data_IF_888398109960
#
_entry.id   IF_888398109960
#
_cell.length_a   1.000
_cell.length_b   1.000
_cell.length_c   1.000
_cell.angle_alpha   90.00
_cell.angle_beta   90.00
_cell.angle_gamma   90.00
#
_symmetry.space_group_name_H-M   'P 1'
#
loop_
_entity.id
_entity.type
_entity.pdbx_description
1 polymer ?
#
# COMPACT_ATOMS: atom_id res chain seq x y z
N UNK A 1 -10.02 8.38 -37.76
CA UNK A 1 -11.24 7.87 -36.66
C UNK A 1 -10.76 6.45 -35.92
N UNK A 2 -10.76 5.02 -36.61
CA UNK A 2 -10.76 4.01 -36.28
C UNK A 2 -9.30 3.81 -35.35
N UNK A 3 -8.09 3.84 -36.51
CA UNK A 3 -7.16 3.44 -36.27
C UNK A 3 -6.26 4.05 -34.68
N UNK A 4 -6.88 5.76 -34.40
CA UNK A 4 -7.28 6.45 -33.49
C UNK A 4 -7.94 5.66 -32.20
N UNK A 5 -8.63 4.98 -32.18
CA UNK A 5 -9.70 4.58 -31.32
C UNK A 5 -8.63 3.48 -30.80
N UNK A 6 -8.56 2.53 -31.77
CA UNK A 6 -7.43 1.65 -31.45
C UNK A 6 -6.38 1.50 -31.16
N UNK A 7 -5.94 2.75 -30.72
CA UNK A 7 -4.68 3.33 -30.17
C UNK A 7 -4.71 3.78 -28.87
N UNK A 8 -6.28 4.17 -28.33
CA UNK A 8 -6.32 4.34 -27.27
C UNK A 8 -6.90 3.39 -26.65
N UNK A 9 -7.89 2.86 -27.21
CA UNK A 9 -7.73 1.15 -26.52
C UNK A 9 -6.63 0.46 -25.97
N UNK A 10 -5.81 0.39 -26.39
CA UNK A 10 -4.63 -0.46 -26.89
C UNK A 10 -3.63 0.12 -25.44
N UNK A 11 -3.96 1.41 -25.45
CA UNK A 11 -3.29 2.57 -24.53
C UNK A 11 -3.48 2.14 -23.25
N UNK A 12 -4.96 1.79 -23.12
CA UNK A 12 -5.66 2.18 -21.64
C UNK A 12 -5.95 0.73 -21.31
N UNK A 13 -5.50 -0.76 -21.76
CA UNK A 13 -5.66 -1.83 -21.88
C UNK A 13 -4.24 -1.85 -21.22
N UNK A 14 -3.08 -1.69 -22.03
CA UNK A 14 -1.83 -1.55 -21.39
C UNK A 14 -1.68 -1.17 -19.52
N UNK A 15 -2.53 -0.35 -19.47
CA UNK A 15 -2.31 0.91 -18.07
C UNK A 15 -3.40 -0.23 -17.64
N UNK A 16 -4.36 -0.41 -17.63
CA UNK A 16 -4.95 -1.33 -16.66
C UNK A 16 -4.79 -2.51 -16.80
N UNK A 17 -3.54 -3.54 -17.18
CA UNK A 17 -2.81 -4.54 -16.87
C UNK A 17 -1.54 -4.11 -15.47
N UNK A 18 -1.32 -2.89 -16.01
CA UNK A 18 -0.12 -2.77 -15.62
C UNK A 18 -0.81 -1.86 -13.98
N UNK A 19 -1.57 -1.90 -13.87
CA UNK A 19 -2.39 -0.93 -12.80
C UNK A 19 -2.91 -2.40 -11.59
N UNK A 20 -3.34 -3.07 -12.32
CA UNK A 20 -3.82 -4.64 -12.03
C UNK A 20 -2.43 -5.32 -11.05
N UNK A 21 -1.47 -5.13 -11.96
CA UNK A 21 0.19 -5.80 -11.41
C UNK A 21 0.69 -5.27 -10.22
N UNK A 22 0.45 -4.05 -10.62
CA UNK A 22 0.89 -2.89 -9.43
C UNK A 22 0.46 -3.19 -8.07
N UNK A 23 -1.06 -3.49 -8.21
CA UNK A 23 -1.54 -3.71 -6.94
C UNK A 23 -1.06 -4.85 -5.87
N UNK A 24 -0.67 -6.25 -6.60
CA UNK A 24 0.32 -7.19 -6.14
C UNK A 24 1.50 -7.20 -6.06
N UNK A 25 2.40 -6.06 -6.31
CA UNK A 25 3.48 -6.29 -6.64
C UNK A 25 4.62 -4.99 -5.24
N UNK A 26 5.40 -4.91 -4.51
CA UNK A 26 6.31 -4.26 -4.08
C UNK A 26 6.30 -2.91 -4.75
N UNK A 27 5.60 -1.40 -4.54
CA UNK A 27 5.69 -0.57 -4.24
C UNK A 27 6.71 0.25 -4.18
N UNK A 28 7.16 0.19 -3.19
CA UNK A 28 8.59 0.99 -2.82
C UNK A 28 9.23 -0.18 -2.05
N UNK A 29 10.36 0.15 -1.53
CA UNK A 29 11.28 -0.64 -0.17
C UNK A 29 11.91 0.68 0.49
N UNK A 30 11.94 0.14 1.63
CA UNK A 30 12.93 1.05 2.81
C UNK A 30 14.01 -0.57 3.06
N UNK A 31 14.76 0.60 3.87
CA UNK A 31 16.16 -0.30 4.41
C UNK A 31 16.78 0.09 5.34
N UNK A 32 17.10 -0.13 6.04
CA UNK A 32 18.01 0.54 7.40
C UNK A 32 19.37 -0.49 7.78
N UNK A 33 20.62 -0.11 8.01
CA UNK A 33 21.57 -0.41 7.93
C UNK A 33 22.31 0.38 9.57
N UNK A 34 22.47 -0.57 10.58
CA UNK A 34 23.55 -0.21 11.27
C UNK A 34 24.80 -0.86 11.35
N UNK A 35 25.70 -0.51 11.98
CA UNK A 35 27.28 -1.21 12.55
C UNK A 35 26.79 -2.74 13.33
N UNK A 36 25.70 -1.95 14.03
CA UNK A 36 25.30 -3.61 15.24
C UNK A 36 24.29 -4.11 14.55
N UNK A 37 24.30 -4.16 12.82
CA UNK A 37 23.14 -5.13 12.20
C UNK A 37 23.95 -5.64 11.19
N UNK A 38 24.87 -6.79 11.25
CA UNK A 38 25.56 -7.92 10.65
C UNK A 38 25.52 -8.06 8.85
N UNK A 39 26.31 -7.84 8.24
CA UNK A 39 26.12 -8.12 6.61
C UNK A 39 25.48 -9.46 6.48
N UNK A 40 26.35 -10.36 6.94
CA UNK A 40 25.82 -11.86 7.08
C UNK A 40 24.21 -12.01 7.43
N UNK A 41 23.83 -11.79 8.57
CA UNK A 41 22.78 -11.95 9.12
C UNK A 41 21.47 -10.77 7.77
N UNK A 42 21.85 -9.37 7.60
CA UNK A 42 21.31 -8.48 7.21
C UNK A 42 22.00 -7.98 5.75
N UNK A 43 22.22 -8.93 4.95
CA UNK A 43 23.20 -8.38 3.39
C UNK A 43 22.28 -6.85 2.74
N UNK A 44 20.98 -6.75 3.02
CA UNK A 44 20.05 -5.93 2.29
C UNK A 44 19.43 -5.13 3.04
N UNK A 45 20.25 -4.93 4.54
CA UNK A 45 19.95 -4.27 5.62
C UNK A 45 18.09 -4.50 6.29
N UNK A 46 17.85 -3.89 7.12
CA UNK A 46 16.56 -5.01 7.74
C UNK A 46 15.40 -4.10 7.04
N UNK A 47 15.01 -4.93 5.22
CA UNK A 47 14.34 -4.26 4.51
C UNK A 47 12.63 -4.50 4.35
N UNK A 48 11.90 -3.61 4.40
CA UNK A 48 10.77 -3.71 4.48
C UNK A 48 9.87 -3.21 3.11
N UNK A 49 9.11 -4.30 2.53
CA UNK A 49 8.13 -3.34 1.22
C UNK A 49 6.90 -3.02 1.43
N UNK A 50 6.55 -1.92 0.73
CA UNK A 50 5.24 -1.32 1.04
C UNK A 50 4.69 -2.00 0.10
N UNK A 51 3.00 -1.95 -0.14
CA UNK A 51 2.31 -2.49 -1.27
C UNK A 51 1.36 -1.69 -0.82
N UNK A 52 0.32 -1.80 -1.57
CA UNK A 52 -1.04 -1.08 -1.59
C UNK A 52 -2.11 -1.51 -0.72
N UNK A 53 -1.79 -2.59 0.23
CA UNK A 53 -2.69 -3.05 0.95
C UNK A 53 -1.86 -3.86 2.25
N UNK A 54 -0.27 -3.37 2.29
CA UNK A 54 0.44 -3.42 3.70
C UNK A 54 1.79 -2.99 3.73
N UNK A 55 1.84 -3.51 4.93
CA UNK A 55 3.75 -3.87 4.87
C UNK A 55 4.11 -5.00 5.01
N UNK A 56 4.97 -5.22 4.24
CA UNK A 56 5.66 -7.10 4.00
C UNK A 56 7.46 -7.11 4.12
N UNK A 57 7.68 -8.55 5.05
CA UNK A 57 8.73 -8.55 5.00
C UNK A 57 9.57 -8.44 4.03
N UNK A 58 10.90 -7.73 3.22
CA UNK A 58 11.77 -7.54 2.53
C UNK A 58 13.41 -8.35 2.54
N UNK A 59 12.95 -8.83 4.16
CA UNK A 59 14.50 -9.51 3.93
C UNK A 59 14.47 -10.99 3.77
N UNK A 60 15.86 -11.22 3.28
CA UNK A 60 16.16 -12.58 2.76
C UNK A 60 17.14 -13.88 3.69
N UNK A 61 16.79 -14.94 3.53
CA UNK A 61 17.32 -15.64 4.62
C UNK A 61 18.65 -15.57 4.25
N UNK A 62 19.72 -15.59 5.85
CA UNK A 62 20.65 -15.45 5.79
C UNK A 62 21.14 -16.99 5.14
N UNK A 63 22.89 -16.49 4.48
CA UNK A 63 23.06 -17.30 3.48
C UNK A 63 23.37 -18.50 4.25
N UNK A 64 23.85 -19.74 3.57
CA UNK A 64 24.24 -20.72 4.41
C UNK A 64 26.11 -20.23 4.62
N UNK A 65 26.68 -20.41 6.05
CA UNK A 65 27.73 -20.38 6.70
C UNK A 65 27.75 -18.78 7.20
N UNK A 66 26.77 -18.14 6.89
CA UNK A 66 26.44 -17.12 8.08
C UNK A 66 26.72 -17.41 9.66
N UNK A 67 26.88 -16.34 10.80
CA UNK A 67 26.98 -16.99 12.11
C UNK A 67 25.49 -16.96 12.31
N UNK A 68 24.44 -16.88 11.74
CA UNK A 68 22.91 -16.90 12.21
C UNK A 68 22.53 -17.92 11.57
N UNK A 69 23.14 -19.08 10.59
CA UNK A 69 22.43 -20.20 9.98
C UNK A 69 22.63 -21.08 11.15
N UNK A 70 22.94 -20.93 12.45
CA UNK A 70 22.98 -21.98 13.35
C UNK A 70 22.36 -21.53 14.32
N UNK A 71 21.79 -20.15 14.58
CA UNK A 71 20.86 -19.97 15.46
C UNK A 71 18.93 -20.05 15.07
N UNK A 72 18.47 -20.53 15.67
CA UNK A 72 16.96 -20.70 15.50
C UNK A 72 16.05 -19.21 15.82
N UNK A 73 15.68 -18.83 15.46
CA UNK A 73 15.96 -16.82 15.68
C UNK A 73 14.46 -16.57 16.46
N UNK A 74 13.02 -17.05 15.75
CA UNK A 74 11.72 -16.66 16.49
C UNK A 74 10.96 -18.03 17.06
N UNK A 75 10.94 -19.23 16.60
CA UNK A 75 9.99 -20.11 17.85
C UNK A 75 10.16 -20.38 18.99
N UNK A 76 11.80 -20.33 19.29
CA UNK A 76 12.18 -20.27 20.56
C UNK A 76 11.35 -19.58 21.88
N UNK A 77 11.24 -18.32 21.68
CA UNK A 77 10.29 -17.30 22.15
C UNK A 77 8.61 -17.42 22.22
N UNK A 78 8.24 -17.71 22.00
CA UNK A 78 6.42 -18.36 21.74
C UNK A 78 6.20 -19.47 23.27
N UNK A 79 7.21 -20.02 23.38
CA UNK A 79 6.66 -21.01 24.21
C UNK A 79 5.48 -22.26 23.86
N UNK A 80 5.32 -22.27 22.74
CA UNK A 80 4.18 -22.90 22.30
C UNK A 80 4.82 -24.61 21.12
N UNK A 81 6.11 -24.21 21.46
CA UNK A 81 6.87 -25.61 20.80
C UNK A 81 8.29 -26.00 21.82
N UNK A 82 8.26 -27.73 21.96
CA UNK A 82 9.25 -27.85 22.89
C UNK A 82 10.74 -27.52 22.02
N UNK A 83 11.55 -27.17 23.12
CA UNK A 83 13.00 -26.93 22.58
C UNK A 83 13.45 -27.78 22.73
N UNK A 84 14.44 -27.77 21.71
CA UNK A 84 15.45 -28.50 20.78
C UNK A 84 15.78 -29.34 21.72
N UNK A 85 16.42 -30.23 22.17
CA UNK A 85 16.75 -31.47 23.12
C UNK A 85 18.23 -32.08 21.82
N UNK A 86 19.36 -31.74 21.73
CA UNK A 86 20.28 -32.08 21.20
C UNK A 86 20.97 -33.64 21.31
N UNK A 87 20.12 -33.80 22.54
CA UNK A 87 20.65 -35.61 22.59
C UNK A 87 19.35 -36.65 22.36
N UNK A 88 17.91 -35.90 21.81
CA UNK A 88 16.74 -36.66 21.52
C UNK A 88 16.66 -36.40 20.40
N UNK A 89 16.76 -35.38 19.67
CA UNK A 89 16.48 -34.86 18.48
C UNK A 89 17.55 -34.76 17.68
N UNK A 90 18.24 -35.98 17.48
CA UNK A 90 19.41 -36.67 16.92
C UNK A 90 19.15 -36.52 15.43
N UNK A 91 17.61 -36.57 15.03
CA UNK A 91 17.74 -36.75 13.43
C UNK A 91 16.90 -35.29 13.05
N UNK A 92 16.56 -34.76 13.85
CA UNK A 92 15.85 -33.68 13.56
C UNK A 92 16.86 -32.30 13.13
N UNK A 93 16.35 -31.72 12.13
CA UNK A 93 17.49 -30.34 11.48
C UNK A 93 17.13 -29.34 12.22
N UNK A 94 18.37 -28.48 13.41
CA UNK A 94 18.24 -27.66 14.20
C UNK A 94 17.54 -26.70 13.70
N UNK A 95 17.33 -26.46 11.82
CA UNK A 95 16.62 -25.32 11.50
C UNK A 95 15.35 -25.91 10.66
N UNK A 96 15.14 -26.51 10.96
CA UNK A 96 13.94 -27.82 9.81
C UNK A 96 12.23 -26.71 9.93
N UNK A 97 12.59 -25.37 11.12
CA UNK A 97 11.38 -24.57 11.16
C UNK A 97 11.82 -23.01 11.64
N UNK A 98 13.12 -23.02 11.19
CA UNK A 98 13.54 -21.58 11.40
C UNK A 98 12.89 -20.34 10.32
N UNK A 99 12.05 -20.04 11.38
CA UNK A 99 11.90 -19.00 10.63
C UNK A 99 12.35 -17.87 10.17
N UNK A 100 12.95 -17.49 8.92
CA UNK A 100 13.36 -16.46 8.24
C UNK A 100 13.21 -14.72 8.92
N UNK A 101 14.63 -13.89 8.70
CA UNK A 101 14.33 -12.94 9.83
C UNK A 101 13.32 -11.97 8.75
N UNK A 102 12.27 -11.93 10.37
CA UNK A 102 11.07 -10.96 10.19
C UNK A 102 12.08 -9.59 10.48
N UNK A 103 11.91 -8.76 9.29
CA UNK A 103 12.51 -7.42 9.41
C UNK A 103 11.11 -6.16 9.55
N UNK A 104 9.75 -6.91 9.53
CA UNK A 104 8.90 -5.72 9.78
C UNK A 104 8.35 -5.83 11.45
N UNK A 105 8.81 -7.18 12.39
CA UNK A 105 9.55 -7.12 13.48
C UNK A 105 10.58 -6.07 13.85
N UNK A 106 11.76 -6.69 13.34
CA UNK A 106 13.16 -5.81 13.78
C UNK A 106 12.57 -3.99 13.22
N UNK A 107 12.05 -3.72 12.35
CA UNK A 107 11.55 -2.73 12.14
C UNK A 107 11.20 -1.91 13.35
N UNK A 108 9.47 -2.47 13.64
CA UNK A 108 9.20 -2.32 14.68
C UNK A 108 9.60 -2.02 15.88
N UNK A 109 10.66 -3.05 16.29
CA UNK A 109 11.50 -2.56 17.51
C UNK A 109 12.32 -1.60 17.50
N UNK A 110 13.26 -0.85 16.81
CA UNK A 110 13.56 -0.07 16.20
C UNK A 110 13.18 1.43 16.41
N UNK A 111 11.34 1.10 15.72
CA UNK A 111 10.80 2.40 15.73
C UNK A 111 10.58 2.57 17.00
N UNK A 112 9.93 1.68 18.02
CA UNK A 112 9.65 2.18 19.20
C UNK A 112 10.88 2.76 20.13
N UNK A 113 12.07 2.37 20.01
CA UNK A 113 12.98 2.92 21.16
C UNK A 113 13.36 4.10 20.09
N UNK A 114 12.73 4.93 19.07
CA UNK A 114 12.70 6.00 19.22
C UNK A 114 11.59 7.03 19.41
N UNK A 115 10.70 6.02 19.61
CA UNK A 115 9.04 7.07 19.80
C UNK A 115 7.89 6.37 18.99
N UNK A 116 8.44 6.17 17.34
CA UNK A 116 7.48 5.59 16.76
C UNK A 116 6.84 4.47 17.08
N UNK A 117 5.32 4.51 16.23
CA UNK A 117 4.59 3.59 16.57
C UNK A 117 4.93 2.68 15.41
N UNK A 118 4.30 1.14 15.37
CA UNK A 118 4.29 -0.08 14.71
C UNK A 118 4.25 0.30 13.32
N UNK A 119 4.94 0.33 12.03
CA UNK A 119 4.81 0.82 10.77
C UNK A 119 3.77 0.22 10.18
N UNK A 120 2.83 -1.02 10.80
CA UNK A 120 1.40 -1.12 10.22
C UNK A 120 0.48 -0.96 10.66
N UNK A 121 0.51 0.31 11.89
CA UNK A 121 -0.31 1.83 11.88
C UNK A 121 -0.26 3.08 10.56
N UNK A 122 0.60 2.72 9.48
CA UNK A 122 0.54 4.11 8.44
C UNK A 122 -0.91 3.77 7.87
N UNK A 123 -1.63 4.68 7.07
CA UNK A 123 -2.18 4.49 6.17
C UNK A 123 -3.73 3.57 6.57
N UNK A 124 -3.69 3.57 8.07
CA UNK A 124 -5.26 2.90 8.63
C UNK A 124 -6.36 2.84 7.66
N UNK A 125 -6.58 3.44 7.00
CA UNK A 125 -8.13 4.06 6.25
C UNK A 125 -7.56 3.20 4.37
N UNK A 126 -6.35 3.73 4.19
CA UNK A 126 -6.32 3.51 2.74
C UNK A 126 -6.00 2.26 2.55
N UNK A 127 -5.08 1.24 3.17
CA UNK A 127 -4.81 0.11 2.81
C UNK A 127 -5.59 -0.59 2.64
N UNK A 128 -6.62 -1.26 3.88
CA UNK A 128 -7.58 -1.87 3.58
C UNK A 128 -8.89 -1.54 2.99
N UNK A 129 -8.91 -0.46 2.25
CA UNK A 129 -9.81 0.41 1.32
C UNK A 129 -9.12 0.17 -0.41
N UNK A 130 -7.52 -0.20 -0.49
CA UNK A 130 -6.99 -0.10 -1.41
C UNK A 130 -7.51 -0.52 -3.00
N UNK A 131 -8.11 -2.11 -1.84
CA UNK A 131 -9.16 -3.17 -3.47
C UNK A 131 -10.41 -2.35 -4.15
N UNK A 132 -11.02 -1.40 -3.32
CA UNK A 132 -11.99 -0.84 -3.94
C UNK A 132 -11.86 0.28 -4.48
N UNK A 133 -10.77 0.97 -4.65
CA UNK A 133 -10.13 2.17 -5.26
C UNK A 133 -9.87 1.54 -6.30
N UNK A 134 -9.23 0.50 -6.74
CA UNK A 134 -8.68 -0.21 -7.45
C UNK A 134 -9.64 -0.58 -8.15
N UNK A 135 -10.87 -1.13 -7.93
CA UNK A 135 -12.45 -1.82 -8.30
C UNK A 135 -12.43 -0.40 -9.45
N UNK A 136 -12.95 0.73 -8.25
CA UNK A 136 -13.30 2.06 -8.86
C UNK A 136 -12.59 2.34 -10.50
N UNK A 137 -11.18 2.55 -10.52
CA UNK A 137 -9.85 2.82 -11.32
C UNK A 137 -10.94 2.01 -12.86
N UNK A 138 -10.71 0.43 -12.17
CA UNK A 138 -11.01 -0.57 -13.50
C UNK A 138 -12.03 -0.22 -13.99
N UNK A 139 -13.23 0.41 -13.18
CA UNK A 139 -14.82 0.44 -14.01
C UNK A 139 -14.25 1.88 -14.67
N UNK A 140 -13.72 2.76 -14.31
CA UNK A 140 -13.64 4.10 -15.21
C UNK A 140 -12.73 3.88 -16.22
N UNK A 141 -11.62 2.76 -16.41
CA UNK A 141 -10.75 2.35 -17.53
C UNK A 141 -11.15 1.56 -18.60
N UNK A 142 -12.55 0.53 -18.37
CA UNK A 142 -13.21 -0.04 -18.95
C UNK A 142 -13.75 0.75 -20.12
N UNK A 143 -14.79 1.99 -18.86
CA UNK A 143 -15.73 3.19 -19.38
C UNK A 143 -15.03 3.93 -20.60
N UNK A 144 -13.42 4.03 -20.48
CA UNK A 144 -13.08 4.91 -21.52
C UNK A 144 -12.64 4.87 -22.30
N UNK A 145 -12.30 3.18 -22.94
CA UNK A 145 -12.50 1.95 -23.76
C UNK A 145 -13.57 2.69 -24.36
N UNK A 146 -14.72 2.67 -24.33
CA UNK A 146 -15.95 2.31 -24.86
C UNK A 146 -16.21 4.16 -25.74
N UNK A 147 -16.85 3.94 -27.08
CA UNK A 147 -16.75 5.18 -27.71
C UNK A 147 -18.40 5.38 -27.61
N UNK A 148 -19.51 4.49 -27.47
CA UNK A 148 -20.35 4.57 -27.20
C UNK A 148 -21.31 4.93 -26.16
N UNK A 149 -21.76 6.09 -26.59
CA UNK A 149 -22.36 6.66 -24.88
C UNK A 149 -23.40 5.94 -24.49
N UNK A 150 -24.70 5.21 -24.39
CA UNK A 150 -25.10 4.51 -23.68
C UNK A 150 -24.31 3.17 -23.10
N UNK A 151 -23.99 2.73 -23.95
CA UNK A 151 -22.77 1.33 -23.64
C UNK A 151 -21.54 1.96 -22.11
N UNK A 152 -21.10 3.56 -22.64
CA UNK A 152 -20.32 3.49 -21.57
C UNK A 152 -20.89 4.28 -19.69
N UNK A 153 -21.78 4.92 -20.24
CA UNK A 153 -23.06 4.98 -18.98
C UNK A 153 -23.49 3.43 -18.48
N UNK A 154 -23.76 2.49 -19.31
CA UNK A 154 -24.49 1.04 -18.88
C UNK A 154 -22.80 0.58 -17.86
N UNK A 155 -21.60 0.59 -18.53
CA UNK A 155 -20.86 0.12 -17.85
C UNK A 155 -20.64 0.70 -16.60
N UNK A 156 -20.50 2.03 -16.05
CA UNK A 156 -20.18 2.81 -15.45
C UNK A 156 -21.18 2.06 -14.12
N UNK A 157 -22.24 2.47 -14.67
CA UNK A 157 -23.83 2.03 -13.59
C UNK A 157 -23.14 1.05 -12.96
N UNK A 158 -23.17 -0.08 -13.78
CA UNK A 158 -23.07 -1.70 -13.18
C UNK A 158 -21.79 -1.39 -12.70
N UNK A 159 -20.85 -1.63 -13.12
CA UNK A 159 -19.54 -1.43 -12.49
C UNK A 159 -19.70 -0.68 -11.05
N UNK A 160 -20.05 0.90 -11.18
CA UNK A 160 -19.98 1.47 -10.03
C UNK A 160 -20.75 1.18 -8.80
N UNK A 161 -22.16 0.38 -9.33
CA UNK A 161 -23.04 -0.35 -8.28
C UNK A 161 -22.61 -1.81 -7.88
N UNK A 162 -21.58 -2.62 -8.56
CA UNK A 162 -21.26 -3.71 -8.22
C UNK A 162 -19.74 -3.46 -7.33
N UNK A 163 -18.74 -2.44 -7.33
CA UNK A 163 -17.78 -1.85 -6.54
C UNK A 163 -18.48 -1.31 -5.20
N UNK A 164 -19.22 -1.03 -5.21
CA UNK A 164 -20.35 0.13 -3.89
C UNK A 164 -20.41 -1.56 -3.34
N UNK A 165 -21.49 -2.15 -3.77
CA UNK A 165 -22.24 -3.77 -2.87
C UNK A 165 -20.96 -4.14 -2.72
N UNK A 166 -19.92 -4.28 -3.11
CA UNK A 166 -18.78 -4.70 -2.91
C UNK A 166 -17.82 -4.50 -1.56
N UNK A 167 -17.58 -3.14 -1.59
CA UNK A 167 -17.41 -1.84 -0.30
C UNK A 167 -18.41 -2.68 0.75
N UNK A 168 -19.24 -2.45 0.50
CA UNK A 168 -20.61 -2.48 1.72
C UNK A 168 -20.91 -3.62 2.38
N UNK A 169 -20.73 -4.76 1.44
CA UNK A 169 -20.69 -6.24 1.90
C UNK A 169 -19.36 -6.68 2.67
N UNK A 170 -18.13 -6.20 1.99
CA UNK A 170 -16.83 -6.65 2.54
C UNK A 170 -16.61 -5.88 3.49
N UNK A 171 -17.07 -4.38 3.90
CA UNK A 171 -16.78 -3.80 5.27
C UNK A 171 -17.60 -3.87 6.05
N UNK A 172 -18.87 -4.15 6.33
CA UNK A 172 -20.30 -3.91 6.70
C UNK A 172 -20.81 -5.77 7.37
N UNK A 173 -21.08 -6.04 6.48
CA UNK A 173 -21.71 -7.73 6.22
C UNK A 173 -20.73 -8.31 6.84
N UNK A 174 -19.55 -8.22 6.09
CA UNK A 174 -18.78 -9.63 6.90
C UNK A 174 -17.85 -8.65 7.71
N UNK A 175 -18.02 -7.62 8.32
CA UNK A 175 -17.37 -7.16 9.68
C UNK A 175 -15.75 -6.57 9.47
N UNK A 176 -15.26 -6.08 8.40
CA UNK A 176 -13.86 -6.71 7.88
C UNK A 176 -12.97 -5.33 8.85
N UNK A 177 -14.78 -4.07 8.57
CA UNK A 177 -14.16 -3.18 9.23
C UNK A 177 -13.76 -2.85 10.57
N UNK A 178 -14.57 -3.85 11.21
CA UNK A 178 -14.40 -3.90 12.57
C UNK A 178 -12.94 -4.97 13.01
N UNK A 179 -12.56 -5.64 12.20
CA UNK A 179 -11.78 -6.67 13.01
C UNK A 179 -10.21 -5.77 12.48
N UNK A 180 -10.36 -5.06 11.52
CA UNK A 180 -9.36 -4.33 10.64
C UNK A 180 -9.35 -3.43 12.13
N UNK A 181 -10.13 -2.52 12.46
CA UNK A 181 -10.09 -1.11 13.36
C UNK A 181 -9.46 -1.75 14.63
N UNK A 182 -10.12 -3.39 14.91
CA UNK A 182 -9.29 -3.92 16.20
C UNK A 182 -8.27 -4.26 16.47
N UNK A 183 -7.45 -4.70 15.03
CA UNK A 183 -6.30 -5.25 14.71
C UNK A 183 -5.22 -3.63 14.75
N UNK A 184 -5.84 -2.80 14.12
CA UNK A 184 -5.04 -1.27 14.80
C UNK A 184 -4.96 -0.89 15.70
N UNK A 185 -5.94 -1.52 16.52
CA UNK A 185 -5.73 -0.66 18.32
C UNK A 185 -4.94 -1.79 18.92
N UNK A 186 -4.40 -2.75 18.95
CA UNK A 186 -4.04 -3.61 19.09
C UNK A 186 -2.49 -3.34 18.61
N UNK A 187 -2.36 -3.34 17.64
CA UNK A 187 -0.74 -3.18 16.72
C UNK A 187 -0.30 -1.55 17.03
N UNK A 188 -1.28 -0.62 17.28
CA UNK A 188 -0.84 0.59 18.13
C UNK A 188 -0.74 0.55 19.33
N UNK A 189 -1.08 -0.34 20.31
CA UNK A 189 -0.74 -0.35 21.53
C UNK A 189 0.13 -1.57 22.15
N UNK A 190 1.20 -2.02 21.11
CA UNK A 190 1.91 -3.17 20.91
C UNK A 190 3.16 -2.51 22.23
N UNK A 191 3.71 -1.31 21.88
CA UNK A 191 4.47 -0.92 22.12
C UNK A 191 4.58 0.13 23.99
N UNK A 192 3.41 0.92 23.57
CA UNK A 192 2.88 2.36 24.19
C UNK A 192 1.71 1.79 24.65
N UNK A 193 1.18 1.62 25.82
CA UNK A 193 -0.06 1.12 26.46
C UNK A 193 -0.55 2.79 27.05
N UNK A 194 -1.33 3.09 25.96
CA UNK A 194 -2.54 4.14 25.99
C UNK A 194 -3.56 4.00 25.89
N UNK A 195 -4.78 3.08 26.75
CA UNK A 195 -5.79 2.50 25.77
C UNK A 195 -6.74 3.65 25.57
N UNK A 196 -6.63 4.77 26.12
CA UNK A 196 -7.79 5.86 26.25
C UNK A 196 -7.74 6.66 24.96
N UNK A 197 -6.61 7.20 24.64
CA UNK A 197 -5.65 7.68 23.02
C UNK A 197 -6.28 6.55 21.80
N UNK A 198 -5.67 5.57 22.59
CA UNK A 198 -5.37 4.17 21.29
C UNK A 198 -7.00 3.75 20.85
N UNK A 199 -7.93 3.84 21.44
CA UNK A 199 -9.43 3.67 21.70
C UNK A 199 -10.28 4.83 20.78
N UNK A 200 -9.47 6.45 21.08
CA UNK A 200 -10.25 7.58 20.28
C UNK A 200 -8.98 7.46 18.64
N UNK A 201 -8.22 7.19 18.57
CA UNK A 201 -7.70 6.46 17.06
C UNK A 201 -8.53 5.21 16.40
N UNK A 202 -8.92 4.02 17.14
CA UNK A 202 -9.96 3.35 16.25
C UNK A 202 -11.27 4.06 16.16
N UNK A 203 -11.52 4.62 16.79
CA UNK A 203 -13.19 5.28 16.40
C UNK A 203 -13.15 6.55 15.81
N UNK A 204 -11.80 7.03 15.29
CA UNK A 204 -11.17 7.88 14.18
C UNK A 204 -11.60 6.78 13.03
N UNK A 205 -10.60 6.14 13.20
CA UNK A 205 -10.19 5.21 11.73
C UNK A 205 -11.73 4.33 11.56
N UNK A 206 -12.32 4.26 12.47
CA UNK A 206 -13.59 3.94 12.07
C UNK A 206 -14.77 4.88 11.24
N UNK A 207 -14.95 5.99 12.20
CA UNK A 207 -15.38 7.35 11.34
C UNK A 207 -14.74 7.27 9.73
N UNK A 208 -13.34 7.69 9.72
CA UNK A 208 -12.94 8.46 8.90
C UNK A 208 -13.01 7.06 7.36
N UNK A 209 -12.88 6.05 7.88
CA UNK A 209 -13.10 4.81 6.60
C UNK A 209 -14.76 5.22 6.25
N UNK A 210 -15.51 4.94 7.11
CA UNK A 210 -16.92 5.35 6.92
C UNK A 210 -17.13 6.55 6.20
N UNK A 211 -16.51 8.07 6.04
CA UNK A 211 -16.92 8.54 5.67
C UNK A 211 -15.59 8.59 4.12
N UNK A 212 -14.53 7.68 3.96
CA UNK A 212 -13.93 7.45 2.93
C UNK A 212 -15.10 6.79 1.47
N UNK A 213 -15.77 5.60 2.89
CA UNK A 213 -17.02 4.59 1.76
C UNK A 213 -17.86 5.37 1.10
N UNK A 214 -18.67 6.87 1.63
CA UNK A 214 -19.31 7.16 1.53
C UNK A 214 -18.97 8.29 0.33
N UNK A 215 -18.03 8.64 0.86
CA UNK A 215 -17.29 9.69 -0.34
C UNK A 215 -16.99 8.82 -2.07
N UNK A 216 -16.68 7.81 -1.47
CA UNK A 216 -15.98 7.13 -2.91
C UNK A 216 -17.70 6.49 -4.02
N UNK A 217 -18.79 6.32 -3.01
CA UNK A 217 -20.47 6.39 -3.52
C UNK A 217 -20.46 7.76 -4.14
N UNK A 218 -20.28 8.96 -3.38
CA UNK A 218 -20.84 10.11 -3.98
C UNK A 218 -20.20 10.33 -5.17
N UNK A 219 -18.68 9.92 -5.26
CA UNK A 219 -17.47 10.04 -6.43
C UNK A 219 -18.07 9.49 -7.15
N UNK A 220 -18.57 8.30 -7.37
CA UNK A 220 -18.82 7.57 -8.75
C UNK A 220 -20.19 7.89 -9.15
N UNK A 221 -21.10 8.73 -8.13
CA UNK A 221 -22.47 9.39 -8.64
C UNK A 221 -22.01 11.00 -9.13
N UNK A 222 -20.84 11.65 -9.02
CA UNK A 222 -20.22 12.45 -9.60
C UNK A 222 -19.52 12.01 -11.11
N UNK A 223 -19.04 10.98 -10.77
CA UNK A 223 -18.22 10.63 -12.54
C UNK A 223 -19.60 10.39 -13.28
N UNK A 224 -20.93 9.48 -12.93
CA UNK A 224 -21.81 9.03 -13.49
C UNK A 224 -22.46 10.17 -14.54
N UNK A 225 -22.75 11.05 -13.50
CA UNK A 225 -23.76 12.53 -14.07
C UNK A 225 -22.85 13.51 -14.36
N UNK A 226 -21.32 13.79 -14.51
CA UNK A 226 -20.21 14.32 -15.04
C UNK A 226 -20.22 13.28 -16.50
N UNK A 227 -20.01 12.04 -16.84
CA UNK A 227 -19.87 11.54 -18.08
C UNK A 227 -21.09 11.76 -18.48
N UNK A 228 -22.21 11.71 -18.13
CA UNK A 228 -23.48 12.08 -18.53
C UNK A 228 -24.05 13.33 -19.34
N UNK A 229 -23.38 14.33 -18.26
CA UNK A 229 -23.84 15.82 -18.50
C UNK A 229 -23.10 16.42 -19.69
N UNK A 230 -21.32 16.14 -19.46
CA UNK A 230 -20.69 16.92 -19.88
C UNK A 230 -19.64 15.79 -21.21
N UNK A 231 -19.13 15.96 -22.19
CA UNK A 231 -18.96 15.25 -22.63
C UNK A 231 -16.87 15.25 -22.96
N UNK A 232 -16.72 16.58 -22.47
CA UNK A 232 -14.95 16.20 -21.91
C UNK A 232 -15.01 15.55 -20.99
N UNK A 233 -15.45 15.39 -19.64
CA UNK A 233 -15.86 14.89 -18.43
C UNK A 233 -15.24 13.20 -18.78
N UNK A 234 -15.74 12.61 -20.08
CA UNK A 234 -15.09 11.14 -19.91
C UNK A 234 -13.44 11.56 -19.79
N UNK A 235 -12.42 12.92 -20.35
CA UNK A 235 -11.09 12.43 -19.92
C UNK A 235 -10.58 12.24 -18.27
N UNK A 236 -11.43 12.56 -17.81
CA UNK A 236 -11.57 12.04 -16.06
C UNK A 236 -11.23 10.86 -15.59
N UNK A 237 -11.93 9.97 -16.52
CA UNK A 237 -11.77 8.71 -16.32
C UNK A 237 -10.70 7.96 -16.71
N UNK A 238 -9.60 8.74 -17.67
CA UNK A 238 -8.03 8.47 -17.70
C UNK A 238 -7.29 9.49 -16.96
N UNK A 239 -7.68 10.45 -16.28
CA UNK A 239 -6.80 10.99 -15.79
C UNK A 239 -6.57 11.29 -14.47
N UNK A 240 -7.61 10.55 -13.69
CA UNK A 240 -7.55 10.28 -12.30
C UNK A 240 -7.15 9.10 -11.55
N UNK A 241 -6.73 7.83 -12.58
CA UNK A 241 -5.95 6.66 -11.93
C UNK A 241 -4.79 7.06 -13.25
N UNK A 242 -5.01 7.65 -14.03
CA UNK A 242 -3.59 8.00 -14.46
C UNK A 242 -2.49 9.09 -13.54
N UNK A 243 -2.89 9.42 -12.08
CA UNK A 243 -2.23 10.43 -11.34
C UNK A 243 -2.21 9.42 -10.52
N UNK A 244 -2.42 7.99 -10.30
CA UNK A 244 -2.00 7.13 -9.34
C UNK A 244 -0.20 7.29 -8.61
N UNK A 245 0.48 7.57 -9.46
CA UNK A 245 1.89 7.63 -8.81
C UNK A 245 2.31 9.05 -7.95
N UNK A 246 1.32 9.73 -8.66
CA UNK A 246 1.66 10.43 -8.17
C UNK A 246 0.56 11.14 -6.34
N UNK A 247 -0.64 10.40 -6.41
CA UNK A 247 -1.05 10.00 -4.88
C UNK A 247 -0.36 9.41 -4.06
N UNK A 248 0.41 8.49 -5.01
CA UNK A 248 0.95 7.34 -3.79
C UNK A 248 2.47 7.96 -2.86
N UNK A 249 2.95 8.71 -4.04
CA UNK A 249 3.92 9.72 -3.14
C UNK A 249 3.51 10.69 -2.36
N UNK A 250 2.61 11.48 -2.66
CA UNK A 250 2.02 12.19 -1.62
C UNK A 250 1.49 11.92 -0.11
N UNK A 251 0.89 10.48 -0.61
CA UNK A 251 0.34 10.09 0.77
C UNK A 251 1.36 8.76 1.68
N UNK A 252 2.32 8.15 0.52
CA UNK A 252 3.47 7.65 1.36
C UNK A 252 4.32 9.08 1.83
N UNK A 253 4.55 10.00 1.33
CA UNK A 253 5.06 11.37 2.06
C UNK A 253 4.99 11.84 3.35
N UNK A 254 3.46 11.54 3.37
CA UNK A 254 2.58 12.08 4.48
C UNK A 254 2.35 11.09 5.85
N UNK A 255 2.39 10.39 5.60
CA UNK A 255 2.46 9.27 6.51
C UNK A 255 4.08 8.88 7.05
N UNK A 256 4.88 9.30 6.33
CA UNK A 256 6.32 9.42 7.13
C UNK A 256 6.29 10.61 7.59
N UNK A 257 5.93 11.64 7.09
CA UNK A 257 6.10 12.94 8.08
C UNK A 257 4.98 12.66 9.22
N UNK A 258 4.09 11.68 9.43
CA UNK A 258 3.13 11.70 10.27
C UNK A 258 3.96 11.02 11.33
N UNK A 259 4.24 9.83 10.92
CA UNK A 259 5.28 8.75 12.00
C UNK A 259 6.76 9.69 12.59
N UNK A 260 7.43 10.55 11.58
CA UNK A 260 8.42 11.60 12.51
C UNK A 260 7.91 12.57 13.13
N UNK A 261 7.00 13.04 13.49
CA UNK A 261 6.46 14.36 14.13
C UNK A 261 5.43 13.46 14.92
N UNK A 262 5.16 12.44 14.97
CA UNK A 262 4.07 11.73 16.26
C UNK A 262 4.95 11.14 16.83
N UNK A 263 6.06 11.33 17.38
CA UNK A 263 6.54 10.66 18.28
C UNK A 263 6.11 10.52 19.68
N UNK A 264 6.05 9.76 20.16
CA UNK A 264 5.64 8.89 21.57
C UNK A 264 6.76 9.42 22.71
N UNK A 265 6.97 9.91 23.79
CA UNK A 265 8.18 10.80 24.89
C UNK A 265 8.73 9.56 25.68
N UNK A 266 8.25 8.21 25.30
CA UNK A 266 9.06 6.82 26.47
C UNK A 266 9.62 6.58 25.19
N UNK A 267 9.89 7.09 24.16
CA UNK A 267 11.12 6.30 23.24
C UNK A 267 12.39 6.37 23.96
N UNK A 268 12.96 5.18 24.38
CA UNK A 268 14.37 4.80 24.69
C UNK A 268 15.25 6.16 24.05
N UNK A 269 15.59 6.54 23.27
CA UNK A 269 15.91 7.43 22.67
C UNK A 269 15.60 8.61 22.01
N UNK A 270 15.60 9.81 22.92
CA UNK A 270 14.58 11.32 22.09
C UNK A 270 15.23 11.40 21.01
N UNK A 271 14.70 11.83 20.14
CA UNK A 271 15.13 12.48 18.85
C UNK A 271 14.22 13.10 18.62
N UNK A 272 14.82 14.31 17.58
CA UNK A 272 14.26 16.39 17.35
C UNK A 272 12.88 14.87 16.17
N UNK A 273 11.61 15.60 16.25
CA UNK A 273 11.01 15.55 15.27
C UNK A 273 11.41 15.66 13.75
N UNK A 274 11.57 14.86 13.45
CA UNK A 274 12.33 14.23 11.77
C UNK A 274 11.08 13.84 10.59
N UNK A 275 11.90 14.49 9.22
CA UNK A 275 11.23 13.36 8.10
C UNK A 275 11.73 12.41 7.84
N UNK A 276 11.02 10.79 7.75
CA UNK A 276 12.02 9.85 7.12
C UNK A 276 11.98 9.86 6.14
N UNK A 277 13.13 9.39 5.34
CA UNK A 277 14.02 9.46 4.21
C UNK A 277 13.15 9.44 2.70
N UNK A 278 12.04 9.94 2.31
CA UNK A 278 10.85 9.34 0.82
C UNK A 278 11.83 8.93 0.24
N UNK A 279 12.57 9.74 -0.32
CA UNK A 279 13.45 9.21 -1.96
C UNK A 279 15.00 9.26 -1.31
N UNK A 280 15.77 8.02 -1.47
CA UNK A 280 17.45 8.18 -1.56
C UNK A 280 18.19 7.86 -0.59
N UNK A 281 19.18 8.23 0.32
CA UNK A 281 19.65 7.94 1.35
C UNK A 281 19.84 9.10 2.32
N UNK A 282 19.71 8.74 3.20
CA UNK A 282 19.33 9.43 4.86
C UNK A 282 20.20 8.56 5.69
N UNK A 283 19.84 9.44 7.09
CA UNK A 283 20.44 9.11 8.38
C UNK A 283 19.17 9.16 9.40
N UNK A 284 19.12 8.54 10.38
CA UNK A 284 18.53 8.56 11.91
C UNK A 284 18.98 8.16 13.04
N UNK A 285 20.14 8.61 13.62
CA UNK A 285 20.52 8.01 14.73
C UNK A 285 22.05 8.14 13.80
N UNK A 286 22.30 6.19 14.43
CA UNK A 286 23.19 5.46 14.23
C UNK A 286 22.69 4.65 12.56
N UNK A 287 21.38 4.76 11.97
CA UNK A 287 20.68 4.09 11.33
C UNK A 287 21.31 5.08 9.73
N UNK A 288 21.71 3.87 9.10
CA UNK A 288 21.48 4.60 7.69
C UNK A 288 20.69 4.49 7.07
N UNK A 289 19.63 5.28 6.50
CA UNK A 289 18.25 4.81 5.77
C UNK A 289 18.35 4.80 4.17
N UNK A 290 17.77 3.92 3.94
CA UNK A 290 17.30 3.88 2.09
C UNK A 290 16.04 3.52 1.45
N UNK A 291 15.68 4.29 1.08
CA UNK A 291 14.35 4.36 0.41
C UNK A 291 14.22 4.67 -0.76
N UNK A 292 13.42 3.87 -2.08
CA UNK A 292 13.92 3.78 -3.65
C UNK A 292 12.22 3.07 -4.11
N UNK A 293 11.76 3.77 -5.10
CA UNK A 293 10.66 3.05 -6.14
C UNK A 293 11.41 0.89 -6.02
N UNK A 294 10.16 0.72 -6.03
CA UNK A 294 10.21 -0.51 -6.52
C UNK A 294 9.42 -0.84 -7.97
N UNK A 295 9.17 -2.30 -7.87
CA UNK A 295 9.05 -2.83 -9.39
C UNK A 295 7.30 -1.71 -9.49
N UNK A 296 6.24 -2.24 -8.50
CA UNK A 296 4.91 -1.78 -8.47
C UNK A 296 4.85 -0.09 -8.89
N UNK A 297 5.44 0.52 -8.62
CA UNK A 297 6.03 2.10 -8.72
C UNK A 297 6.71 2.38 -10.07
N UNK A 298 7.38 1.56 -10.94
CA UNK A 298 7.71 1.13 -11.70
C UNK A 298 6.42 1.17 -12.87
N UNK A 299 5.63 -0.09 -12.62
CA UNK A 299 4.20 0.01 -12.64
C UNK A 299 3.35 1.20 -12.99
N UNK A 300 3.10 1.78 -11.96
CA UNK A 300 2.53 3.12 -11.94
C UNK A 300 3.05 4.52 -13.17
N UNK A 301 4.25 4.34 -13.03
CA UNK A 301 4.89 5.09 -14.25
C UNK A 301 4.31 4.76 -15.66
N UNK A 302 4.60 3.31 -15.59
CA UNK A 302 3.78 2.95 -17.42
C UNK A 302 2.59 3.00 -17.48
N UNK A 303 1.63 3.26 -16.06
CA UNK A 303 0.32 3.47 -16.06
C UNK A 303 0.20 4.85 -16.44
N UNK A 304 0.54 6.05 -15.80
CA UNK A 304 0.77 7.63 -16.25
C UNK A 304 1.24 7.69 -17.35
N UNK A 305 1.94 6.95 -17.93
CA UNK A 305 2.64 7.22 -19.63
C UNK A 305 1.61 6.60 -20.57
N UNK A 306 0.93 5.71 -20.12
CA UNK A 306 -0.14 5.33 -21.21
C UNK A 306 -1.68 5.95 -21.04
N UNK A 307 -2.37 6.48 -19.85
CA UNK A 307 -3.05 7.29 -19.60
C UNK A 307 -2.96 8.12 -20.05
N UNK A 308 -1.87 9.38 -20.10
CA UNK A 308 -1.41 10.90 -20.25
C UNK A 308 -1.73 10.58 -22.09
N UNK A 309 -0.98 9.91 -22.59
CA UNK A 309 -1.45 9.59 -24.12
C UNK A 309 -2.08 9.07 -24.19
N UNK A 310 -2.99 8.20 -24.06
CA UNK A 310 -4.68 7.84 -24.53
C UNK A 310 -5.56 9.32 -24.16
N UNK A 311 -5.09 9.87 -23.05
CA UNK A 311 -6.26 11.39 -22.42
C UNK A 311 -5.87 12.12 -23.90
N UNK A 312 -4.58 12.70 -24.34
CA UNK A 312 -4.34 13.21 -24.86
C UNK A 312 -5.44 13.29 -26.53
N UNK A 313 -4.75 11.77 -26.68
CA UNK A 313 -5.59 11.19 -28.09
C UNK A 313 -6.94 11.77 -27.74
N UNK A 314 -7.40 11.12 -26.40
CA UNK A 314 -8.86 11.72 -26.80
C UNK A 314 -9.18 12.81 -26.46
N UNK A 315 -9.04 13.70 -25.94
CA UNK A 315 -9.10 15.24 -25.96
C UNK A 315 -8.65 15.77 -27.47
N UNK A 316 -8.12 15.16 -28.54
CA UNK A 316 -8.28 15.79 -29.58
C UNK A 316 -8.82 15.28 -30.83
N UNK A 317 -9.72 13.78 -30.78
CA UNK A 317 -10.68 13.32 -30.99
C UNK A 317 -12.03 14.10 -30.55
N UNK A 318 -12.14 14.63 -29.44
CA UNK A 318 -13.06 15.47 -28.99
C UNK A 318 -13.19 16.40 -29.67
N UNK A 319 -12.27 17.28 -29.76
CA UNK A 319 -12.14 18.38 -30.52
C UNK A 319 -12.55 18.74 -32.05
N UNK A 320 -11.86 17.84 -32.53
CA UNK A 320 -12.13 17.25 -33.73
C UNK A 320 -13.53 16.92 -34.69
N UNK A 321 -14.24 16.29 -33.60
CA UNK A 321 -15.41 15.68 -33.53
C UNK A 321 -16.98 16.47 -33.05
N UNK A 322 -16.96 17.47 -32.82
CA UNK A 322 -18.07 17.79 -31.71
C UNK A 322 -19.33 17.17 -31.96
N UNK A 323 -20.24 16.74 -32.77
CA UNK A 323 -21.11 15.99 -33.28
C UNK A 323 -21.46 14.22 -32.94
N UNK A 324 -20.17 13.78 -32.55
CA UNK A 324 -20.25 12.31 -32.31
C UNK A 324 -20.49 11.92 -30.82
#
# INVERSE_FOLDING_TARGET
MQASNKTVTGLTLIALVAMIAAYFSPIWWVSLTAPNYPKDAFPDGIRIHFHFDGVYNGCKAAGKGSRMADEIIQKDLEGSEERYNPILDKQNKLDKDAEGLDCVHEMNTINHYVGMFPIATGAPVEKPLAKFFFGFFTVMLLAFVVTQRKLRLAILTVGFAAVAAWAIVDQFVLGHLASHVKAYIEEAGTFFKEPDKIKAWGDNVTLVSQIVIAGLVVAMVIVLIGVWKFRSFELLLALVPGLLPVFFVIEYSAWLWFFGHNLHPWGAFTVKPFMPTVFGEGKVAQFSTFSYPYWGYGLLLVVFACLMLALLLRRKQLRENPGS
#
